data_IF_430700684773
#
_entry.id   IF_430700684773
#
_cell.length_a   1.000
_cell.length_b   1.000
_cell.length_c   1.000
_cell.angle_alpha   90.00
_cell.angle_beta   90.00
_cell.angle_gamma   90.00
#
_symmetry.space_group_name_H-M   'P 1'
#
loop_
_entity.id
_entity.type
_entity.pdbx_description
1 polymer ?
#
# COMPACT_ATOMS: atom_id res chain seq x y z
N UNK A 1 16.34 52.54 -12.63
CA UNK A 1 16.10 51.37 -13.62
C UNK A 1 15.18 49.95 -12.78
N UNK A 2 14.49 50.21 -13.13
CA UNK A 2 12.97 49.40 -12.29
C UNK A 2 12.49 48.51 -14.08
N UNK A 3 12.73 47.15 -13.35
CA UNK A 3 11.89 45.96 -13.58
C UNK A 3 11.06 45.46 -12.76
N UNK A 4 10.13 46.08 -13.05
CA UNK A 4 8.50 45.50 -12.73
C UNK A 4 7.29 46.85 -13.32
N UNK A 5 7.18 45.91 -14.22
CA UNK A 5 5.97 46.31 -15.09
C UNK A 5 5.70 45.49 -16.19
N UNK A 6 4.95 44.43 -16.31
CA UNK A 6 4.04 43.41 -17.99
C UNK A 6 3.01 42.61 -16.93
N UNK A 7 2.04 42.75 -16.27
CA UNK A 7 1.08 41.97 -16.54
C UNK A 7 0.21 42.75 -16.03
N UNK A 8 -0.75 43.40 -16.83
CA UNK A 8 -2.06 43.91 -16.77
C UNK A 8 -2.70 43.90 -18.15
N UNK A 9 -3.58 43.09 -18.02
CA UNK A 9 -4.93 43.27 -19.72
C UNK A 9 -4.62 41.78 -20.15
N UNK A 10 -6.37 41.44 -19.86
CA UNK A 10 -6.83 40.38 -20.98
C UNK A 10 -8.19 40.05 -19.83
N UNK A 11 -8.78 40.40 -19.11
CA UNK A 11 -10.18 40.28 -19.93
C UNK A 11 -11.08 39.68 -18.71
N UNK A 12 -11.94 40.31 -17.78
CA UNK A 12 -13.46 40.51 -18.39
C UNK A 12 -14.04 39.47 -19.15
N UNK A 13 -14.79 38.85 -17.81
CA UNK A 13 -16.14 38.66 -18.05
C UNK A 13 -16.22 37.31 -16.90
N UNK A 14 -17.20 37.64 -15.77
CA UNK A 14 -17.62 37.00 -14.90
C UNK A 14 -18.59 37.49 -13.54
N UNK A 15 -18.53 38.47 -13.45
CA UNK A 15 -18.65 39.40 -12.37
C UNK A 15 -20.60 40.25 -12.92
N UNK A 16 -21.73 39.40 -12.90
CA UNK A 16 -22.97 40.06 -12.95
C UNK A 16 -24.03 38.70 -13.09
N UNK A 17 -24.15 38.09 -11.93
CA UNK A 17 -25.81 37.34 -11.72
C UNK A 17 -25.79 36.35 -10.32
N UNK A 18 -25.50 37.50 -9.35
CA UNK A 18 -26.35 36.71 -7.88
C UNK A 18 -27.66 37.17 -8.08
N UNK A 19 -28.36 36.71 -8.99
CA UNK A 19 -30.09 36.46 -8.64
C UNK A 19 -30.28 35.21 -8.60
N UNK A 20 -31.18 35.10 -7.52
CA UNK A 20 -31.55 33.51 -6.81
C UNK A 20 -32.16 32.72 -7.96
N UNK A 21 -31.61 31.81 -8.28
CA UNK A 21 -32.54 30.55 -8.57
C UNK A 21 -32.26 29.73 -7.37
N UNK A 22 -33.42 29.36 -7.06
CA UNK A 22 -33.84 28.30 -5.66
C UNK A 22 -34.37 27.32 -6.86
N UNK A 23 -33.97 26.52 -7.25
CA UNK A 23 -34.00 25.20 -7.93
C UNK A 23 -34.52 24.62 -7.32
N UNK A 24 -35.14 24.15 -6.82
CA UNK A 24 -36.62 23.34 -6.13
C UNK A 24 -36.64 22.19 -6.90
N UNK A 25 -35.30 21.14 -6.94
CA UNK A 25 -34.98 19.77 -6.90
C UNK A 25 -35.68 19.08 -6.35
N UNK A 26 -37.24 18.81 -6.78
CA UNK A 26 -38.35 18.44 -6.37
C UNK A 26 -38.52 16.77 -6.21
N UNK A 27 -37.53 16.11 -7.27
CA UNK A 27 -37.48 14.73 -7.84
C UNK A 27 -35.60 13.99 -7.19
N UNK A 28 -35.59 13.97 -5.87
CA UNK A 28 -34.68 12.99 -5.66
C UNK A 28 -35.61 11.67 -5.05
N UNK A 29 -35.56 10.67 -5.92
CA UNK A 29 -36.03 9.72 -6.21
C UNK A 29 -35.01 8.71 -5.33
N UNK A 30 -35.48 8.31 -4.46
CA UNK A 30 -34.03 7.37 -3.87
C UNK A 30 -33.77 5.95 -4.92
N UNK A 31 -32.62 5.69 -5.12
CA UNK A 31 -31.92 4.77 -5.95
C UNK A 31 -32.99 3.19 -5.73
N UNK A 32 -33.58 2.95 -6.75
CA UNK A 32 -34.17 1.06 -6.39
C UNK A 32 -33.14 0.45 -5.83
N UNK A 33 -33.62 -0.83 -5.53
CA UNK A 33 -32.87 -1.77 -4.80
C UNK A 33 -32.29 -2.45 -5.76
N UNK A 34 -32.68 -2.84 -6.92
CA UNK A 34 -31.55 -3.41 -8.02
C UNK A 34 -30.67 -2.17 -8.43
N UNK A 35 -30.33 -0.69 -9.00
CA UNK A 35 -29.92 -0.07 -8.77
C UNK A 35 -28.42 -0.02 -7.69
N UNK A 36 -28.93 -0.43 -6.76
CA UNK A 36 -28.05 -0.21 -4.94
C UNK A 36 -27.02 -1.48 -5.88
N UNK A 37 -27.56 -2.38 -6.36
CA UNK A 37 -26.66 -4.07 -6.49
C UNK A 37 -25.74 -3.53 -7.96
N UNK A 38 -25.93 -2.76 -8.60
CA UNK A 38 -24.62 -2.32 -9.38
C UNK A 38 -23.90 -1.42 -9.11
N UNK A 39 -23.28 -0.82 -8.24
CA UNK A 39 -22.62 -0.15 -7.11
C UNK A 39 -21.71 -0.89 -7.13
N UNK A 40 -20.58 -0.67 -8.18
CA UNK A 40 -19.21 -1.26 -7.58
C UNK A 40 -18.31 -1.00 -6.41
N UNK A 41 -18.11 -1.74 -5.29
CA UNK A 41 -17.98 -0.98 -4.33
C UNK A 41 -16.30 -0.21 -4.49
N UNK A 42 -16.44 0.94 -3.94
CA UNK A 42 -15.28 1.79 -3.27
C UNK A 42 -13.57 1.07 -3.81
N UNK A 43 -12.64 1.09 -4.98
CA UNK A 43 -11.39 0.77 -4.46
C UNK A 43 -10.58 1.73 -3.71
N UNK A 44 -10.39 1.19 -2.71
CA UNK A 44 -9.81 2.40 -0.98
C UNK A 44 -7.89 1.79 -1.30
N UNK A 45 -7.09 1.94 -1.49
CA UNK A 45 -5.78 2.61 -1.40
C UNK A 45 -5.50 2.90 0.07
N UNK A 46 -4.32 1.66 0.74
CA UNK A 46 -3.43 2.30 1.66
C UNK A 46 -2.51 2.43 1.67
N UNK A 47 -1.68 3.28 1.46
CA UNK A 47 0.15 2.57 1.71
C UNK A 47 0.53 2.86 3.01
N UNK A 48 1.38 1.65 3.78
CA UNK A 48 1.84 2.17 4.96
C UNK A 48 3.36 1.86 4.80
N UNK A 49 3.90 2.78 5.42
CA UNK A 49 5.52 3.27 4.68
C UNK A 49 5.94 2.30 5.49
N UNK A 50 7.27 1.95 5.24
CA UNK A 50 8.73 1.51 6.13
C UNK A 50 9.19 1.92 7.26
N UNK A 51 10.27 1.75 7.83
CA UNK A 51 11.25 2.22 8.88
C UNK A 51 11.76 3.88 8.48
N UNK A 52 11.17 4.48 9.23
CA UNK A 52 12.15 6.18 9.11
C UNK A 52 13.32 5.98 9.10
N UNK A 53 13.90 5.02 8.37
CA UNK A 53 15.90 4.92 8.00
C UNK A 53 16.73 6.06 7.26
N UNK A 54 16.96 7.44 7.93
CA UNK A 54 18.14 8.27 7.01
C UNK A 54 18.02 9.09 6.78
N UNK A 55 16.70 8.92 6.20
CA UNK A 55 16.32 10.29 5.24
C UNK A 55 15.88 11.05 5.86
N UNK A 56 14.94 10.89 7.16
CA UNK A 56 14.63 11.78 8.26
C UNK A 56 15.91 12.79 8.90
N UNK A 57 16.96 12.33 8.54
CA UNK A 57 17.98 13.61 9.56
C UNK A 57 18.01 14.77 8.20
N UNK A 58 18.25 14.54 6.80
CA UNK A 58 17.92 15.48 6.19
C UNK A 58 16.79 16.10 5.29
N UNK A 59 15.97 15.28 5.51
CA UNK A 59 15.09 15.68 4.76
C UNK A 59 13.52 15.89 5.86
N UNK A 60 13.49 16.09 7.33
CA UNK A 60 12.74 15.81 8.48
C UNK A 60 11.05 16.52 7.75
N UNK A 61 11.41 17.66 7.20
CA UNK A 61 10.24 18.44 6.80
C UNK A 61 9.23 17.95 5.23
N UNK A 62 9.72 17.10 4.69
CA UNK A 62 9.21 16.63 3.82
C UNK A 62 8.51 15.08 4.12
N UNK A 63 9.55 14.69 5.13
CA UNK A 63 8.85 13.06 5.65
C UNK A 63 7.65 12.90 6.91
N UNK A 64 7.78 14.28 7.62
CA UNK A 64 7.02 14.42 8.47
C UNK A 64 5.57 14.26 8.08
N UNK A 65 4.82 12.66 8.97
CA UNK A 65 3.69 12.49 8.55
C UNK A 65 3.38 13.04 9.83
N UNK A 66 1.78 13.65 10.29
CA UNK A 66 1.34 12.69 11.80
C UNK A 66 1.26 11.67 11.39
N UNK A 67 0.98 10.86 12.60
CA UNK A 67 0.73 9.43 13.10
C UNK A 67 -0.77 9.15 12.95
N UNK A 68 -1.39 8.15 12.70
CA UNK A 68 -2.44 7.44 11.75
C UNK A 68 -2.84 7.46 10.66
N UNK A 69 -4.00 7.14 9.95
CA UNK A 69 -4.71 7.28 8.72
C UNK A 69 -4.87 8.55 8.10
N UNK A 70 -4.28 8.72 7.15
CA UNK A 70 -4.69 10.47 6.18
C UNK A 70 -4.86 10.21 4.87
N UNK A 71 -6.09 10.90 4.57
CA UNK A 71 -6.74 10.96 2.95
C UNK A 71 -5.34 11.45 2.40
N UNK A 72 -4.92 11.08 1.18
CA UNK A 72 -3.53 11.70 0.57
C UNK A 72 -4.10 13.37 0.33
N UNK A 73 -4.93 13.79 -0.04
CA UNK A 73 -5.47 15.49 -0.31
C UNK A 73 -5.16 16.40 0.92
N UNK A 74 -5.28 15.89 2.16
CA UNK A 74 -5.28 16.15 3.26
C UNK A 74 -3.86 16.40 3.92
N UNK A 75 -2.81 15.61 3.20
CA UNK A 75 -1.27 16.13 3.99
C UNK A 75 -0.70 16.92 2.45
N UNK A 76 0.21 17.60 2.88
CA UNK A 76 0.84 18.48 2.78
C UNK A 76 1.69 18.45 0.81
N UNK A 77 1.38 18.50 -0.14
CA UNK A 77 2.22 18.75 -1.38
C UNK A 77 3.48 18.25 -1.33
N UNK A 78 4.08 18.84 -0.38
CA UNK A 78 5.65 18.31 0.04
C UNK A 78 5.55 17.30 0.36
N UNK A 79 4.51 16.41 0.81
CA UNK A 79 4.89 14.98 2.02
C UNK A 79 5.19 14.16 0.67
N UNK A 80 6.90 13.69 0.88
CA UNK A 80 7.53 12.56 0.41
C UNK A 80 6.45 11.49 -0.32
N UNK A 81 5.66 10.64 0.47
CA UNK A 81 5.10 9.62 0.28
C UNK A 81 3.59 9.99 -0.54
N UNK A 82 3.28 11.32 -0.71
CA UNK A 82 2.34 11.68 -1.47
C UNK A 82 2.92 11.46 -2.81
N UNK A 83 3.89 12.44 -3.17
CA UNK A 83 4.43 12.53 -4.74
C UNK A 83 4.98 11.10 -5.18
N UNK A 84 5.65 10.50 -4.50
CA UNK A 84 6.45 9.18 -4.78
C UNK A 84 5.30 8.41 -4.86
N UNK A 85 4.70 8.00 -3.93
CA UNK A 85 3.38 6.33 -4.23
C UNK A 85 2.23 7.00 -4.89
N UNK A 86 1.34 7.78 -3.52
CA UNK A 86 0.04 8.28 -4.85
C UNK A 86 -0.08 8.77 -5.87
N UNK A 87 1.02 9.72 -5.83
CA UNK A 87 0.50 10.38 -7.20
C UNK A 87 1.23 9.75 -8.33
N UNK A 88 2.13 9.09 -8.05
CA UNK A 88 2.30 8.38 -9.35
C UNK A 88 1.86 7.20 -9.66
N UNK A 89 1.29 6.41 -8.65
CA UNK A 89 0.39 5.28 -8.73
C UNK A 89 -1.14 5.65 -9.16
N UNK A 90 -1.70 6.93 -8.50
CA UNK A 90 -3.11 7.49 -9.27
C UNK A 90 -2.64 7.87 -10.60
N UNK A 91 -1.28 8.42 -11.25
CA UNK A 91 -1.55 9.42 -12.80
C UNK A 91 -0.91 7.94 -13.33
N UNK A 92 -0.35 6.73 -12.66
CA UNK A 92 -0.38 5.75 -14.16
C UNK A 92 -1.64 5.02 -13.86
N UNK A 93 -2.17 4.62 -13.02
CA UNK A 93 -3.38 3.79 -13.15
C UNK A 93 -4.52 4.43 -12.32
N UNK A 94 -5.27 5.15 -12.94
CA UNK A 94 -6.44 5.94 -12.07
C UNK A 94 -7.60 5.56 -11.56
N UNK A 95 -8.13 4.22 -12.56
CA UNK A 95 -9.16 3.13 -12.31
C UNK A 95 -8.80 2.56 -11.45
N UNK A 96 -7.54 1.36 -11.19
CA UNK A 96 -6.97 1.03 -9.62
C UNK A 96 -6.72 1.66 -8.81
N UNK A 97 -5.82 2.75 -8.59
CA UNK A 97 -5.85 3.72 -7.69
C UNK A 97 -6.20 4.98 -7.65
N UNK A 98 -7.62 4.92 -7.91
CA UNK A 98 -8.07 6.70 -7.90
C UNK A 98 -7.96 6.96 -6.27
N UNK A 99 -7.51 8.39 -6.93
CA UNK A 99 -6.45 9.30 -5.67
C UNK A 99 -7.36 9.61 -4.82
N UNK A 100 -9.08 10.27 -4.67
CA UNK A 100 -9.86 10.43 -3.77
C UNK A 100 -10.09 9.65 -3.00
N UNK A 101 -9.76 7.99 -3.35
CA UNK A 101 -9.67 7.42 -2.28
C UNK A 101 -8.74 6.26 -1.40
N UNK A 102 -7.55 7.34 -1.79
CA UNK A 102 -5.91 7.06 -1.47
C UNK A 102 -5.67 7.24 -0.30
N UNK A 103 -4.94 6.78 0.58
CA UNK A 103 -4.45 6.96 2.18
C UNK A 103 -3.16 6.55 2.52
N UNK A 104 -2.29 7.40 3.52
CA UNK A 104 -1.28 6.67 3.58
C UNK A 104 -1.56 6.39 5.48
N UNK A 105 -1.02 5.24 5.80
CA UNK A 105 -0.64 5.52 6.94
C UNK A 105 -0.04 5.08 7.90
N UNK A 106 0.93 6.13 8.60
CA UNK A 106 1.96 6.91 9.30
C UNK A 106 2.10 6.19 10.53
N UNK A 107 3.25 5.66 11.08
CA UNK A 107 3.64 5.74 11.97
C UNK A 107 4.89 5.81 12.56
N UNK A 108 5.41 5.12 13.69
CA UNK A 108 6.84 5.25 14.69
C UNK A 108 8.02 5.60 13.64
N UNK A 109 7.53 4.39 12.94
CA UNK A 109 8.90 3.77 11.99
C UNK A 109 9.89 2.93 12.98
N UNK A 110 9.52 2.87 14.12
CA UNK A 110 10.43 1.82 15.38
C UNK A 110 10.64 0.60 14.48
N UNK A 111 11.72 -0.43 14.59
CA UNK A 111 12.39 -1.58 14.48
C UNK A 111 12.01 -2.58 15.37
N UNK A 112 10.74 -2.31 16.49
CA UNK A 112 10.86 -3.28 17.74
C UNK A 112 9.13 -4.11 17.16
N UNK A 113 9.23 -5.17 17.55
CA UNK A 113 8.09 -5.87 17.67
C UNK A 113 7.26 -5.18 18.42
N UNK A 114 6.95 -4.82 19.30
CA UNK A 114 6.18 -3.82 19.98
C UNK A 114 5.53 -2.54 19.38
N UNK A 115 6.60 -2.02 18.63
CA UNK A 115 6.44 -0.60 17.81
C UNK A 115 5.03 -1.23 16.91
N UNK A 116 5.27 -2.35 15.93
CA UNK A 116 4.98 -3.33 15.01
C UNK A 116 3.71 -3.05 15.00
N UNK A 117 3.22 -3.74 16.25
CA UNK A 117 2.08 -4.22 16.78
C UNK A 117 1.47 -2.86 17.38
N UNK A 118 1.57 -2.13 17.64
CA UNK A 118 1.00 -1.20 18.19
C UNK A 118 0.72 -0.20 16.84
N UNK A 119 1.91 -0.08 16.46
CA UNK A 119 0.83 0.71 14.57
C UNK A 119 -0.04 -0.53 14.43
N UNK A 120 -0.34 -1.89 14.03
CA UNK A 120 -1.45 -2.87 13.53
C UNK A 120 -2.18 -2.60 14.68
N UNK A 121 -2.16 -2.05 15.65
CA UNK A 121 -3.99 -1.96 16.67
C UNK A 121 -4.39 -0.33 16.16
N UNK A 122 -3.41 0.85 16.11
CA UNK A 122 -3.52 2.13 15.56
C UNK A 122 -4.34 1.69 13.46
N UNK A 123 -3.51 1.15 12.80
CA UNK A 123 -4.23 0.90 11.79
C UNK A 123 -5.49 -0.30 11.83
N UNK A 124 -6.10 -0.71 12.48
CA UNK A 124 -6.98 -1.70 12.74
C UNK A 124 -8.14 -0.50 13.39
N UNK A 125 -7.71 0.06 13.88
CA UNK A 125 -9.05 1.06 14.67
C UNK A 125 -9.16 1.90 13.21
N UNK A 126 -8.31 2.45 12.86
CA UNK A 126 -8.59 3.60 11.64
C UNK A 126 -9.03 2.75 10.64
N UNK A 127 -9.23 1.52 10.08
CA UNK A 127 -9.89 0.55 9.28
C UNK A 127 -11.00 0.27 9.75
N UNK A 128 -11.57 0.00 10.74
CA UNK A 128 -12.82 -0.05 11.62
C UNK A 128 -13.49 1.22 10.96
N UNK A 129 -12.99 2.33 11.34
CA UNK A 129 -13.50 3.91 11.14
C UNK A 129 -14.04 4.09 9.83
N UNK A 130 -12.75 3.80 8.88
CA UNK A 130 -12.98 3.89 7.64
C UNK A 130 -14.10 3.25 6.94
N UNK A 131 -14.29 1.99 7.19
CA UNK A 131 -14.80 1.02 6.47
C UNK A 131 -16.73 1.51 7.07
N UNK A 132 -16.48 2.32 8.08
CA UNK A 132 -17.65 2.58 8.86
C UNK A 132 -18.06 3.86 8.17
N UNK A 133 -17.17 4.82 7.51
CA UNK A 133 -17.48 6.12 7.49
C UNK A 133 -17.85 5.54 5.75
N UNK A 134 -17.08 4.38 4.66
CA UNK A 134 -17.82 4.33 3.28
C UNK A 134 -19.02 3.49 3.60
N UNK A 135 -19.62 2.88 4.21
CA UNK A 135 -20.60 2.15 4.62
C UNK A 135 -21.91 3.25 4.57
N UNK A 136 -21.67 4.37 5.55
CA UNK A 136 -22.58 5.21 5.77
C UNK A 136 -22.85 6.11 4.83
N UNK A 137 -21.25 6.56 3.99
CA UNK A 137 -21.13 7.31 2.67
C UNK A 137 -22.41 6.49 1.61
N UNK A 138 -21.52 5.67 0.97
CA UNK A 138 -21.75 4.42 -0.19
C UNK A 138 -23.38 3.72 0.07
N UNK A 139 -23.49 3.62 1.08
CA UNK A 139 -24.28 1.77 1.74
C UNK A 139 -23.54 0.75 1.06
N UNK A 140 -21.89 0.31 1.12
CA UNK A 140 -21.54 -0.47 0.80
C UNK A 140 -20.18 0.06 0.97
N UNK A 141 -19.24 -1.53 1.93
CA UNK A 141 -18.21 -1.75 2.37
C UNK A 141 -16.76 -1.35 1.19
N UNK A 142 -15.98 -0.75 1.31
CA UNK A 142 -15.05 -0.52 0.65
C UNK A 142 -13.93 -1.76 -0.16
N UNK A 143 -13.43 -1.97 -1.24
CA UNK A 143 -12.43 -2.78 -1.63
C UNK A 143 -11.40 -2.30 -1.36
N UNK A 144 -10.39 -3.25 0.07
CA UNK A 144 -9.13 -2.14 0.43
C UNK A 144 -7.84 -3.15 -0.41
N UNK A 145 -7.18 -2.24 -1.12
CA UNK A 145 -5.91 -2.69 -1.49
C UNK A 145 -4.62 -2.01 -0.39
N UNK A 146 -4.24 -2.68 0.20
CA UNK A 146 -3.29 -2.38 0.91
C UNK A 146 -1.73 -2.48 0.11
N UNK A 147 -0.85 -1.76 0.09
CA UNK A 147 0.92 -1.42 -0.45
C UNK A 147 1.24 -0.72 0.58
N UNK A 148 2.35 -1.85 0.86
CA UNK A 148 3.05 -1.80 1.92
C UNK A 148 4.91 -1.92 1.72
N UNK A 149 5.55 -1.20 1.95
CA UNK A 149 6.90 -0.96 2.09
C UNK A 149 7.91 -1.41 3.28
N UNK A 150 8.73 -2.17 3.28
CA UNK A 150 9.74 -2.74 3.99
C UNK A 150 9.06 -3.06 5.22
N UNK A 151 9.23 -2.64 6.76
CA UNK A 151 8.80 -3.26 8.01
C UNK A 151 6.93 -2.60 7.77
N UNK A 152 6.83 -1.64 6.95
CA UNK A 152 5.02 -1.62 6.96
C UNK A 152 4.26 -3.12 6.54
N UNK A 153 5.02 -3.74 5.92
CA UNK A 153 4.29 -5.18 5.55
C UNK A 153 4.18 -5.86 6.91
N UNK A 154 5.23 -5.55 7.71
CA UNK A 154 4.89 -6.30 8.93
C UNK A 154 3.86 -5.77 10.18
N UNK A 155 3.72 -4.63 9.81
CA UNK A 155 2.35 -3.92 10.77
C UNK A 155 1.18 -4.38 9.74
N UNK A 156 1.22 -4.49 8.88
CA UNK A 156 -0.11 -5.17 8.01
C UNK A 156 -0.32 -6.40 8.44
N UNK A 157 1.05 -7.50 8.08
CA UNK A 157 0.94 -8.68 8.95
C UNK A 157 0.27 -9.01 10.19
N UNK A 158 0.26 -7.87 11.03
CA UNK A 158 -0.01 -8.17 12.53
C UNK A 158 -1.29 -7.55 12.88
N UNK A 159 -1.87 -7.31 11.65
CA UNK A 159 -3.13 -6.93 12.07
C UNK A 159 -4.23 -8.59 12.09
N UNK A 160 -3.27 -9.67 11.18
CA UNK A 160 -4.05 -11.33 11.48
C UNK A 160 -3.79 -12.01 12.89
N UNK A 161 -2.72 -11.00 14.04
CA UNK A 161 -3.03 -10.62 15.46
C UNK A 161 -4.19 -10.71 16.43
N UNK A 162 -4.83 -9.28 15.80
CA UNK A 162 -6.20 -8.61 16.56
C UNK A 162 -7.25 -9.66 16.26
N UNK A 163 -7.67 -10.49 17.65
CA UNK A 163 -8.67 -11.64 17.64
C UNK A 163 -10.28 -10.44 17.96
N UNK A 164 -10.46 -9.29 17.46
CA UNK A 164 -11.71 -8.70 17.56
C UNK A 164 -12.62 -9.54 16.84
N UNK A 165 -13.89 -9.70 17.24
CA UNK A 165 -14.65 -10.13 16.50
C UNK A 165 -15.57 -9.28 15.83
N UNK A 166 -15.56 -8.34 16.13
CA UNK A 166 -16.70 -7.20 15.49
C UNK A 166 -16.56 -6.91 14.54
N UNK A 167 -15.28 -7.13 13.51
CA UNK A 167 -15.32 -6.50 12.05
C UNK A 167 -14.65 -7.81 11.32
N UNK A 168 -15.39 -8.39 10.41
CA UNK A 168 -14.83 -8.96 9.65
C UNK A 168 -13.91 -8.09 8.37
N UNK A 169 -12.65 -7.92 9.00
CA UNK A 169 -11.90 -7.09 8.49
C UNK A 169 -11.29 -7.40 7.03
N UNK A 170 -12.03 -7.41 5.83
CA UNK A 170 -11.48 -7.90 4.64
C UNK A 170 -10.39 -7.08 3.78
N UNK A 171 -9.21 -7.52 3.71
CA UNK A 171 -7.72 -7.14 2.80
C UNK A 171 -8.00 -7.72 1.76
N UNK A 172 -8.62 -6.84 0.41
CA UNK A 172 -8.97 -7.82 -0.83
C UNK A 172 -7.12 -8.53 -1.09
N UNK A 173 -6.40 -7.28 -1.46
CA UNK A 173 -4.85 -7.49 -1.51
C UNK A 173 -4.19 -6.76 -0.69
N UNK A 174 -3.14 -7.48 -0.45
CA UNK A 174 -1.70 -7.03 0.13
C UNK A 174 -0.57 -7.00 -0.89
N UNK A 175 -0.48 -5.76 -1.03
CA UNK A 175 0.99 -5.47 -1.98
C UNK A 175 2.08 -5.47 -1.04
N UNK A 176 3.08 -6.55 -1.06
CA UNK A 176 4.37 -6.10 -0.10
C UNK A 176 5.32 -5.62 -0.88
N UNK A 177 6.25 -4.99 -0.85
CA UNK A 177 6.91 -3.97 -1.64
C UNK A 177 8.29 -4.30 -0.34
N UNK A 178 9.40 -5.13 -1.25
CA UNK A 178 10.63 -4.99 -0.14
C UNK A 178 10.78 -5.79 1.19
N UNK A 179 9.40 -6.51 1.32
CA UNK A 179 9.09 -6.48 3.03
C UNK A 179 9.98 -7.92 3.41
N UNK A 180 10.75 -7.03 4.53
CA UNK A 180 11.64 -8.66 5.37
C UNK A 180 10.66 -9.25 6.16
N UNK A 181 10.90 -10.84 5.53
CA UNK A 181 9.96 -11.92 6.05
C UNK A 181 10.46 -12.18 7.51
N UNK A 182 9.91 -11.69 8.11
CA UNK A 182 9.95 -12.27 10.18
C UNK A 182 9.77 -13.65 10.40
N UNK A 183 9.91 -13.94 11.12
CA UNK A 183 9.51 -15.52 11.89
C UNK A 183 8.57 -15.61 12.55
N UNK A 184 8.49 -13.92 13.39
CA UNK A 184 7.00 -13.99 13.93
C UNK A 184 5.83 -14.03 13.35
N UNK A 185 6.07 -12.72 11.86
CA UNK A 185 4.81 -12.53 10.95
C UNK A 185 4.69 -13.43 9.92
N UNK A 186 5.38 -14.20 9.63
CA UNK A 186 5.90 -15.09 8.04
C UNK A 186 4.45 -15.90 8.12
N UNK A 187 4.20 -16.43 9.46
CA UNK A 187 2.61 -17.33 9.41
C UNK A 187 1.62 -16.64 9.40
N UNK A 188 1.32 -15.17 9.43
CA UNK A 188 -0.48 -14.52 9.36
C UNK A 188 -0.51 -14.21 7.77
N UNK A 189 0.47 -14.48 6.78
CA UNK A 189 0.01 -15.02 5.34
C UNK A 189 -1.31 -15.40 4.85
N UNK A 190 -1.27 -16.79 5.76
CA UNK A 190 -2.50 -17.79 6.13
C UNK A 190 -3.77 -17.23 6.96
N UNK A 191 -3.76 -15.88 6.76
CA UNK A 191 -4.96 -15.32 7.51
C UNK A 191 -5.92 -15.12 6.60
N UNK A 192 -7.21 -15.87 6.90
CA UNK A 192 -8.46 -15.58 6.36
C UNK A 192 -8.59 -13.95 5.79
N UNK A 193 -8.28 -13.17 6.52
CA UNK A 193 -8.58 -11.81 6.40
C UNK A 193 -7.64 -11.38 4.82
N UNK A 194 -6.50 -11.90 4.21
CA UNK A 194 -5.70 -11.63 3.34
C UNK A 194 -6.17 -12.49 1.93
N UNK A 195 -6.94 -11.39 1.52
CA UNK A 195 -7.58 -12.71 -0.28
C UNK A 195 -6.65 -12.90 -1.25
N UNK A 196 -6.24 -11.68 -1.52
CA UNK A 196 -4.73 -12.32 -2.20
C UNK A 196 -3.47 -11.30 -1.52
N UNK A 197 -2.40 -11.69 -1.98
CA UNK A 197 -1.19 -11.09 -1.46
C UNK A 197 0.12 -11.32 -2.85
N UNK A 198 0.16 -10.04 -3.05
CA UNK A 198 1.56 -9.97 -4.05
C UNK A 198 2.76 -9.73 -2.91
N UNK A 199 3.68 -10.41 -3.21
CA UNK A 199 5.52 -10.39 -2.41
C UNK A 199 6.78 -10.35 -3.47
N UNK A 200 6.64 -8.96 -3.59
CA UNK A 200 8.21 -8.34 -4.24
C UNK A 200 9.31 -8.46 -3.87
N UNK A 201 10.72 -8.75 -4.36
CA UNK A 201 11.80 -9.12 -3.25
C UNK A 201 12.48 -9.35 -5.01
N UNK A 202 13.66 -8.43 -4.26
CA UNK A 202 15.06 -8.43 -4.86
C UNK A 202 16.62 -9.44 -4.30
N UNK A 203 16.98 -10.35 -5.57
CA UNK A 203 18.86 -10.47 -4.88
C UNK A 203 19.51 -9.51 -4.45
N UNK A 204 19.32 -8.25 -4.80
CA UNK A 204 20.46 -7.45 -4.85
C UNK A 204 19.76 -6.21 -3.24
N UNK A 205 18.64 -6.78 -2.99
CA UNK A 205 18.23 -5.98 -1.77
C UNK A 205 18.89 -6.62 -0.65
N UNK A 206 20.23 -6.21 -0.06
CA UNK A 206 20.36 -6.34 1.22
C UNK A 206 19.47 -6.24 2.51
N UNK A 207 19.04 -4.87 2.46
CA UNK A 207 18.37 -4.46 3.41
C UNK A 207 17.07 -5.31 4.10
N UNK A 208 16.22 -6.14 3.10
CA UNK A 208 14.91 -7.27 3.26
C UNK A 208 15.38 -8.63 3.78
N UNK A 209 17.04 -8.84 3.68
CA UNK A 209 17.79 -9.63 5.14
C UNK A 209 18.44 -9.61 6.19
N UNK A 210 18.83 -8.31 6.16
CA UNK A 210 19.70 -7.99 7.13
C UNK A 210 18.91 -7.36 8.37
N UNK A 211 17.78 -7.34 8.35
CA UNK A 211 16.67 -7.02 9.57
C UNK A 211 16.88 -7.93 10.68
N UNK A 212 17.84 -7.02 11.37
CA UNK A 212 18.45 -8.53 13.09
C UNK A 212 17.26 -8.84 13.83
N UNK A 213 16.29 -9.30 13.27
CA UNK A 213 15.25 -9.77 14.36
C UNK A 213 15.42 -10.36 15.46
N UNK A 214 16.47 -11.54 15.35
CA UNK A 214 16.97 -12.41 16.60
C UNK A 214 17.56 -11.10 18.00
N UNK A 215 17.64 -9.73 17.57
CA UNK A 215 18.50 -8.76 18.46
C UNK A 215 17.20 -7.50 19.08
N UNK A 216 16.11 -8.28 18.38
CA UNK A 216 14.85 -7.16 18.91
C UNK A 216 14.19 -8.06 20.36
N UNK A 217 13.75 -7.43 21.34
CA UNK A 217 13.37 -8.20 22.73
C UNK A 217 12.62 -9.21 22.93
N UNK A 218 12.76 -10.41 23.11
CA UNK A 218 11.92 -11.39 22.89
C UNK A 218 10.83 -11.84 24.12
N UNK A 219 9.33 -11.67 23.54
CA UNK A 219 8.08 -12.08 24.31
C UNK A 219 8.85 -13.02 25.57
N UNK A 220 7.89 -12.72 27.20
CA UNK A 220 8.16 -14.22 28.13
C UNK A 220 7.95 -14.89 27.24
N UNK A 221 6.96 -15.34 26.32
CA UNK A 221 6.21 -16.60 25.83
C UNK A 221 7.62 -17.15 25.27
N UNK A 222 8.38 -16.59 23.65
CA UNK A 222 9.63 -16.80 23.53
C UNK A 222 11.07 -17.36 23.91
N UNK A 223 10.78 -16.83 25.33
CA UNK A 223 12.39 -17.03 26.48
C UNK A 223 11.73 -18.46 26.60
N UNK A 224 10.34 -18.57 27.23
CA UNK A 224 9.63 -19.65 27.57
C UNK A 224 9.83 -20.65 27.06
N UNK A 225 9.41 -20.82 25.55
CA UNK A 225 9.65 -22.06 24.89
C UNK A 225 10.55 -22.35 24.25
N UNK A 226 11.59 -21.54 24.95
CA UNK A 226 13.31 -21.59 23.72
C UNK A 226 13.02 -21.19 22.26
N UNK A 227 12.17 -20.73 21.46
CA UNK A 227 12.07 -20.34 20.33
C UNK A 227 13.53 -20.03 20.14
N UNK A 228 14.20 -20.21 19.13
CA UNK A 228 14.98 -20.28 18.08
C UNK A 228 14.74 -19.04 16.92
N UNK A 229 15.07 -17.92 17.25
CA UNK A 229 14.51 -16.50 16.22
C UNK A 229 15.73 -16.56 15.69
N UNK A 230 15.87 -16.71 14.45
CA UNK A 230 16.85 -16.54 13.21
C UNK A 230 17.17 -14.97 13.65
N UNK A 231 19.08 -14.72 13.83
CA UNK A 231 18.96 -13.33 13.64
C UNK A 231 18.67 -12.29 12.51
N UNK A 232 18.72 -13.11 11.28
CA UNK A 232 18.62 -12.44 9.64
C UNK A 232 17.05 -12.64 9.39
N UNK A 233 16.28 -11.70 8.90
CA UNK A 233 15.09 -11.71 8.20
C UNK A 233 15.05 -12.90 6.68
N UNK A 234 14.21 -13.44 6.26
CA UNK A 234 14.20 -14.01 5.08
C UNK A 234 13.16 -13.15 3.86
N UNK A 235 13.96 -13.49 2.57
CA UNK A 235 12.97 -12.63 1.48
C UNK A 235 11.84 -13.35 0.96
N UNK A 236 11.43 -14.48 1.08
CA UNK A 236 10.65 -15.49 0.96
C UNK A 236 9.74 -16.26 1.71
N UNK A 237 8.44 -16.11 1.64
CA UNK A 237 7.57 -16.43 2.25
C UNK A 237 7.07 -18.24 1.70
N UNK A 238 6.67 -18.86 2.74
CA UNK A 238 6.16 -20.26 2.46
C UNK A 238 5.21 -19.86 1.28
N UNK A 239 5.08 -21.07 0.35
CA UNK A 239 4.03 -21.10 -0.64
C UNK A 239 2.97 -21.02 0.14
N UNK A 240 1.99 -20.39 -0.15
CA UNK A 240 0.48 -20.09 -0.20
C UNK A 240 -0.44 -20.15 -1.29
N UNK A 241 -2.31 -20.36 -1.36
CA UNK A 241 -2.59 -20.64 -2.09
C UNK A 241 -3.29 -18.73 -2.42
N UNK A 242 -3.31 -18.58 -1.88
CA UNK A 242 -3.92 -16.75 -1.90
C UNK A 242 -2.12 -15.98 -2.00
N UNK A 243 -0.78 -16.36 -2.27
CA UNK A 243 -0.09 -15.79 -2.39
C UNK A 243 0.76 -15.63 -3.97
N UNK A 244 1.23 -14.37 -4.38
CA UNK A 244 2.14 -14.44 -5.45
C UNK A 244 3.38 -13.89 -5.26
N UNK A 245 4.56 -14.51 -5.19
CA UNK A 245 5.91 -13.77 -5.25
C UNK A 245 6.51 -13.56 -6.10
N UNK A 246 7.57 -12.43 -6.34
CA UNK A 246 7.77 -11.85 -7.58
C UNK A 246 9.10 -11.42 -7.51
N UNK A 247 10.00 -12.42 -7.83
CA UNK A 247 11.31 -11.76 -8.45
C UNK A 247 11.43 -10.73 -8.92
N UNK A 248 11.88 -9.45 -8.62
CA UNK A 248 12.17 -8.17 -9.37
C UNK A 248 13.45 -8.37 -10.25
N UNK A 249 13.90 -7.56 -11.43
CA UNK A 249 15.03 -7.32 -12.04
C UNK A 249 14.61 -6.26 -12.81
N UNK A 250 15.70 -4.99 -13.10
CA UNK A 250 15.63 -4.11 -13.86
C UNK A 250 17.06 -4.71 -14.59
N UNK A 251 16.31 -5.07 -16.21
CA UNK A 251 17.17 -5.44 -17.42
C UNK A 251 17.96 -6.90 -16.61
N UNK A 252 19.16 -6.45 -15.83
CA UNK A 252 19.91 -7.46 -15.22
C UNK A 252 20.25 -7.08 -14.07
N UNK A 253 19.62 -6.39 -13.42
CA UNK A 253 20.30 -5.53 -11.82
C UNK A 253 19.12 -5.84 -11.58
N UNK A 254 19.04 -6.24 -9.87
CA UNK A 254 18.01 -6.19 -9.36
C UNK A 254 17.79 -5.07 -8.61
N UNK A 255 16.76 -4.53 -8.15
CA UNK A 255 16.55 -3.28 -7.47
C UNK A 255 16.91 -3.21 -5.81
N UNK A 256 17.10 -2.05 -5.64
CA UNK A 256 17.84 -2.36 -4.07
C UNK A 256 16.97 -1.96 -3.69
N UNK A 257 16.18 -1.61 -1.95
CA UNK A 257 15.82 -1.57 -1.55
C UNK A 257 14.22 -0.35 -1.00
N UNK A 258 14.82 0.72 -1.53
CA UNK A 258 14.70 2.26 -2.11
C UNK A 258 13.83 2.28 -3.44
N UNK A 259 14.22 1.38 -4.29
CA UNK A 259 14.11 1.21 -6.03
C UNK A 259 12.64 1.12 -6.20
N UNK A 260 12.34 0.21 -4.83
CA UNK A 260 11.10 -0.01 -5.27
C UNK A 260 9.33 0.90 -4.32
N UNK A 261 9.90 2.06 -4.32
CA UNK A 261 9.09 2.89 -3.91
C UNK A 261 9.33 4.27 -4.91
N UNK A 262 10.40 4.20 -5.63
CA UNK A 262 10.57 4.98 -7.10
C UNK A 262 9.64 4.44 -7.46
N UNK A 263 9.23 6.37 -8.75
CA UNK A 263 8.30 6.21 -10.18
C UNK A 263 8.75 4.81 -11.33
N UNK A 264 10.19 4.84 -10.97
CA UNK A 264 10.66 3.82 -12.06
C UNK A 264 10.10 2.17 -12.25
N UNK A 265 9.58 1.80 -10.67
CA UNK A 265 9.12 0.95 -10.27
C UNK A 265 7.63 0.96 -10.62
N UNK A 266 7.00 2.03 -9.50
CA UNK A 266 5.85 2.27 -9.44
C UNK A 266 5.17 2.66 -10.61
N UNK A 267 5.67 3.01 -11.60
CA UNK A 267 4.46 3.18 -13.06
C UNK A 267 4.54 1.94 -13.36
N UNK A 268 5.24 0.68 -13.05
CA UNK A 268 4.84 -0.65 -13.22
C UNK A 268 4.67 -1.44 -12.82
N UNK A 269 4.02 -1.08 -11.46
CA UNK A 269 3.05 -1.31 -10.25
C UNK A 269 1.63 -2.26 -11.18
N UNK A 270 1.19 -1.29 -11.16
CA UNK A 270 -0.28 -1.58 -12.24
C UNK A 270 -0.26 -2.95 -12.96
N UNK A 271 0.15 -2.92 -14.35
CA UNK A 271 0.27 -3.65 -15.17
C UNK A 271 0.91 -5.27 -14.86
N UNK A 272 1.64 -5.32 -13.46
CA UNK A 272 2.24 -6.29 -13.10
C UNK A 272 1.31 -7.00 -12.22
N UNK A 273 0.37 -6.13 -11.57
CA UNK A 273 -1.08 -6.89 -10.53
C UNK A 273 -1.71 -7.09 -11.33
N UNK A 274 -2.24 -6.33 -12.64
CA UNK A 274 -3.21 -6.46 -13.48
C UNK A 274 -2.94 -8.50 -14.32
N UNK A 275 -1.59 -8.18 -14.48
CA UNK A 275 -1.28 -9.76 -14.99
C UNK A 275 -0.99 -10.69 -14.26
N UNK A 276 -0.35 -10.25 -12.75
CA UNK A 276 -1.20 -11.44 -11.35
C UNK A 276 -2.54 -11.96 -11.25
N UNK A 277 -3.49 -10.93 -11.20
CA UNK A 277 -4.94 -10.99 -11.16
C UNK A 277 -5.14 -12.21 -12.39
N UNK A 278 -4.78 -12.14 -13.16
CA UNK A 278 -4.56 -13.34 -14.74
C UNK A 278 -4.20 -14.55 -14.17
N UNK A 279 -2.99 -14.71 -13.20
CA UNK A 279 -2.64 -16.34 -12.95
C UNK A 279 -3.28 -17.40 -12.11
N UNK A 280 -4.15 -18.14 -13.02
CA UNK A 280 -5.00 -19.36 -12.30
C UNK A 280 -4.37 -20.03 -10.70
N UNK A 281 -5.62 -20.29 -10.18
CA UNK A 281 -5.35 -21.10 -8.74
C UNK A 281 -3.95 -22.26 -9.14
N UNK A 282 -4.28 -23.38 -9.82
CA UNK A 282 -3.38 -23.94 -10.11
C UNK A 282 -1.53 -23.55 -11.11
N UNK A 283 -1.90 -22.58 -11.53
CA UNK A 283 -0.41 -21.95 -11.71
C UNK A 283 0.40 -21.42 -10.83
N UNK A 284 -0.86 -20.80 -9.46
CA UNK A 284 0.32 -20.51 -8.45
C UNK A 284 0.62 -21.64 -7.54
N UNK A 285 -0.09 -22.77 -7.58
CA UNK A 285 0.24 -24.28 -6.72
C UNK A 285 1.53 -24.40 -7.36
N UNK A 286 1.86 -24.34 -8.26
CA UNK A 286 2.70 -24.80 -9.09
C UNK A 286 4.16 -23.98 -9.21
N UNK A 287 4.23 -22.90 -9.42
CA UNK A 287 5.15 -21.97 -9.18
C UNK A 287 4.66 -20.89 -8.27
N UNK A 288 5.60 -20.70 -7.59
CA UNK A 288 5.38 -19.85 -6.04
C UNK A 288 6.03 -18.79 -6.31
N UNK A 289 7.19 -18.42 -7.23
CA UNK A 289 8.02 -17.51 -7.66
C UNK A 289 7.88 -17.44 -9.02
N UNK A 290 7.46 -16.06 -9.69
CA UNK A 290 7.93 -15.72 -10.75
C UNK A 290 8.87 -14.43 -11.02
N UNK A 291 9.39 -14.53 -12.01
CA UNK A 291 10.48 -13.85 -11.95
C UNK A 291 9.82 -12.46 -13.33
N UNK A 292 10.18 -11.40 -12.80
CA UNK A 292 9.83 -10.14 -13.86
C UNK A 292 11.08 -9.74 -13.87
N UNK A 293 10.93 -9.20 -15.27
CA UNK A 293 12.12 -8.46 -15.88
C UNK A 293 11.70 -7.18 -16.44
N UNK A 294 12.18 -6.03 -15.70
CA UNK A 294 11.22 -4.72 -16.05
C UNK A 294 12.32 -4.12 -16.87
N UNK A 295 11.87 -3.65 -18.15
CA UNK A 295 12.96 -2.67 -19.04
C UNK A 295 12.39 -1.17 -18.49
N UNK A 296 13.37 -0.43 -19.14
CA UNK A 296 14.16 0.88 -18.98
C UNK A 296 12.96 1.59 -19.47
N UNK A 297 12.53 1.07 -20.74
CA UNK A 297 11.23 1.39 -21.66
C UNK A 297 10.17 1.39 -21.32
N UNK A 298 9.37 2.53 -20.31
CA UNK A 298 8.45 2.57 -20.14
C UNK A 298 7.28 2.07 -21.07
N UNK A 299 7.29 1.88 -22.45
CA UNK A 299 6.43 1.03 -23.47
C UNK A 299 6.32 -0.22 -23.71
N UNK A 300 7.13 -0.22 -23.56
CA UNK A 300 7.89 -2.25 -22.93
C UNK A 300 6.87 -3.10 -22.40
N UNK A 301 6.01 -3.75 -22.62
CA UNK A 301 5.44 -4.83 -21.49
C UNK A 301 6.14 -5.13 -20.94
N UNK A 302 5.73 -6.04 -19.57
CA UNK A 302 6.39 -6.76 -18.49
C UNK A 302 6.76 -7.96 -18.73
N UNK A 303 7.90 -8.46 -18.80
CA UNK A 303 7.86 -9.80 -19.22
C UNK A 303 8.33 -10.75 -17.99
N UNK A 304 6.79 -11.35 -17.62
CA UNK A 304 6.80 -12.63 -16.59
C UNK A 304 7.33 -13.99 -17.33
N UNK A 305 8.48 -14.59 -16.26
CA UNK A 305 8.98 -15.89 -16.89
C UNK A 305 8.83 -16.65 -15.11
N UNK A 306 8.51 -17.60 -15.61
CA UNK A 306 7.70 -19.06 -15.15
C UNK A 306 9.42 -19.78 -13.98
N UNK A 307 10.08 -18.79 -12.87
CA UNK A 307 11.43 -19.25 -12.53
C UNK A 307 11.10 -21.09 -12.41
N UNK A 308 12.22 -21.85 -12.78
CA UNK A 308 12.30 -23.21 -12.03
C UNK A 308 13.15 -22.86 -10.90
N UNK A 309 12.33 -23.23 -10.02
CA UNK A 309 13.49 -22.90 -8.96
C UNK A 309 14.44 -23.39 -8.34
#
# INVERSE_FOLDING_TARGET
MNWLHNRALILVIFLTALSGCVVKDNNSQQPTIEQLKQIEPPKVTIYVHGTHFWFNRMFKKYTFCPRGLHQVHSLSENYVYRWLVADTLASTDCEQFPQEHFYIFSWSGLLSYEARETAALELYAALKKLISDYQNKYGIEPHICMITHSHGGNVALNLAKIKEVELDLCIHKLVMLAVPVQKRTEHFIKHSMFKQIYSFHSRFDAIQVLDPQGMYQRTADEKANKTKVPLFSQRLFEPQANLVQAKIKFEYIGPFHVSFILSTFLTKLPSMLNSFDSITSETKEKTNILTVVLNKDHKKPVKIAHGLS
#
